data_IF_262789009200
#
_entry.id   IF_262789009200
#
_cell.length_a   1.000
_cell.length_b   1.000
_cell.length_c   1.000
_cell.angle_alpha   90.00
_cell.angle_beta   90.00
_cell.angle_gamma   90.00
#
_symmetry.space_group_name_H-M   'P 1'
#
loop_
_entity.id
_entity.type
_entity.pdbx_description
1 polymer ?
#
# COMPACT_ATOMS: atom_id res chain seq x y z
N UNK A 1 -2.67 28.04 58.30
CA UNK A 1 -3.78 27.38 57.48
C UNK A 1 -3.76 27.08 56.05
N UNK A 2 -2.56 26.00 55.28
CA UNK A 2 -2.56 26.19 53.75
C UNK A 2 -3.15 25.07 53.22
N UNK A 3 -5.02 26.07 52.57
CA UNK A 3 -5.19 25.31 51.90
C UNK A 3 -5.50 25.36 50.26
N UNK A 4 -4.54 26.29 49.49
CA UNK A 4 -4.54 26.75 48.53
C UNK A 4 -3.65 26.17 47.29
N UNK A 5 -2.74 25.93 48.18
CA UNK A 5 -1.38 24.74 47.17
C UNK A 5 -2.09 23.25 46.35
N UNK A 6 -2.81 22.95 47.48
CA UNK A 6 -3.54 21.25 46.87
C UNK A 6 -4.54 21.72 44.99
N UNK A 7 -5.17 22.33 45.75
CA UNK A 7 -6.13 22.17 44.32
C UNK A 7 -5.77 22.28 43.02
N UNK A 8 -4.57 23.54 43.04
CA UNK A 8 -3.78 23.79 41.62
C UNK A 8 -3.15 22.55 41.28
N UNK A 9 -2.40 21.63 42.20
CA UNK A 9 -1.70 20.64 42.52
C UNK A 9 -2.32 19.45 41.48
N UNK A 10 -3.97 19.08 42.02
CA UNK A 10 -5.00 18.32 42.17
C UNK A 10 -5.22 18.50 40.21
N UNK A 11 -5.68 19.54 39.97
CA UNK A 11 -6.10 20.28 38.52
C UNK A 11 -4.64 19.54 37.39
N UNK A 12 -3.54 20.26 37.90
CA UNK A 12 -2.62 19.54 37.07
C UNK A 12 -2.37 18.17 37.00
N UNK A 13 -2.66 17.55 38.02
CA UNK A 13 -2.21 16.02 37.73
C UNK A 13 -3.37 15.11 37.05
N UNK A 14 -4.72 15.90 37.11
CA UNK A 14 -5.87 15.27 36.00
C UNK A 14 -5.51 15.75 35.08
N UNK A 15 -5.22 17.09 34.56
CA UNK A 15 -4.93 17.16 32.76
C UNK A 15 -3.66 16.27 32.43
N UNK A 16 -2.51 16.38 33.44
CA UNK A 16 -1.64 15.28 33.05
C UNK A 16 -2.54 14.00 32.51
N UNK A 17 -2.92 13.16 33.50
CA UNK A 17 -3.37 11.96 33.10
C UNK A 17 -4.70 12.31 32.44
N UNK A 18 -5.10 12.77 32.05
CA UNK A 18 -6.11 13.28 30.78
C UNK A 18 -5.87 13.55 29.13
N UNK A 19 -3.73 14.12 29.53
CA UNK A 19 -3.46 14.21 28.21
C UNK A 19 -3.04 12.85 27.70
N UNK A 20 -2.23 12.20 29.08
CA UNK A 20 -1.42 10.75 29.26
C UNK A 20 -2.75 9.84 28.72
N UNK A 21 -4.32 9.98 28.75
CA UNK A 21 -4.66 9.07 28.27
C UNK A 21 -5.58 9.06 26.92
N UNK A 22 -5.20 10.43 26.69
CA UNK A 22 -5.47 10.60 25.69
C UNK A 22 -4.24 10.47 24.37
N UNK A 23 -3.64 10.64 24.82
CA UNK A 23 -1.99 9.73 23.93
C UNK A 23 -2.19 8.28 23.86
N UNK A 24 -2.37 7.82 25.19
CA UNK A 24 -2.72 6.56 25.06
C UNK A 24 -4.14 5.43 24.02
N UNK A 25 -5.37 6.44 23.90
CA UNK A 25 -5.98 6.19 23.70
C UNK A 25 -5.65 6.13 21.85
N UNK A 26 -5.13 7.45 21.47
CA UNK A 26 -4.56 7.63 20.28
C UNK A 26 -3.51 6.87 19.49
N UNK A 27 -2.77 6.53 20.13
CA UNK A 27 -2.42 4.80 20.03
C UNK A 27 -3.09 3.80 19.43
N UNK A 28 -3.26 3.71 19.84
CA UNK A 28 -4.48 2.10 19.90
C UNK A 28 -5.47 2.23 18.91
N UNK A 29 -5.97 3.18 18.28
CA UNK A 29 -7.38 3.26 17.44
C UNK A 29 -6.99 3.57 16.28
N UNK A 30 -5.85 3.20 15.41
CA UNK A 30 -5.81 3.49 13.91
C UNK A 30 -6.99 2.33 13.14
N UNK A 31 -7.72 2.92 12.83
CA UNK A 31 -8.86 2.04 11.96
C UNK A 31 -9.32 2.46 10.48
N UNK A 32 -10.52 1.88 10.01
CA UNK A 32 -11.10 2.62 8.78
C UNK A 32 -11.82 4.02 9.08
N UNK A 33 -11.87 4.96 8.13
CA UNK A 33 -11.99 5.81 8.15
C UNK A 33 -14.14 6.07 8.31
N UNK A 34 -14.53 6.02 8.71
CA UNK A 34 -15.92 6.01 8.87
C UNK A 34 -16.77 5.27 8.10
N UNK A 35 -17.74 5.05 7.25
CA UNK A 35 -18.39 4.77 6.30
C UNK A 35 -17.89 5.05 5.16
N UNK A 36 -17.06 3.76 4.33
CA UNK A 36 -16.42 4.19 2.98
C UNK A 36 -17.70 3.94 1.96
N UNK A 37 -17.69 5.35 1.25
CA UNK A 37 -18.35 4.89 -0.16
C UNK A 37 -17.51 4.78 -1.07
N UNK A 38 -17.85 3.84 -2.14
CA UNK A 38 -16.88 3.93 -3.02
C UNK A 38 -17.83 5.00 -3.99
N UNK A 39 -17.25 5.38 -5.23
CA UNK A 39 -17.63 6.46 -6.66
C UNK A 39 -17.96 5.26 -7.70
N UNK A 40 -18.21 4.57 -7.71
CA UNK A 40 -18.57 3.36 -8.69
C UNK A 40 -19.42 4.01 -9.87
N UNK A 41 -20.60 4.48 -9.41
CA UNK A 41 -20.98 5.33 -10.36
C UNK A 41 -20.59 6.16 -11.32
N UNK A 42 -19.85 7.32 -11.03
CA UNK A 42 -19.38 8.53 -11.37
C UNK A 42 -17.70 7.73 -12.01
N UNK A 43 -17.20 6.65 -11.47
CA UNK A 43 -15.85 6.11 -11.73
C UNK A 43 -15.81 4.82 -11.55
N UNK A 44 -16.36 3.80 -12.60
CA UNK A 44 -16.43 2.69 -12.96
C UNK A 44 -15.06 2.26 -13.24
N UNK A 45 -14.93 0.73 -12.04
CA UNK A 45 -13.75 -0.12 -11.65
C UNK A 45 -13.10 -0.60 -12.88
N UNK A 46 -11.60 -0.36 -13.01
CA UNK A 46 -10.99 -1.36 -13.84
C UNK A 46 -11.56 -2.65 -13.15
N UNK A 47 -11.31 -3.68 -14.34
CA UNK A 47 -11.59 -5.36 -13.97
C UNK A 47 -10.42 -5.76 -15.10
N UNK A 48 -9.66 -6.86 -14.06
CA UNK A 48 -8.65 -7.19 -15.06
C UNK A 48 -9.05 -8.58 -15.77
N UNK A 49 -8.10 -8.57 -16.70
CA UNK A 49 -8.79 -10.00 -17.84
C UNK A 49 -8.31 -11.18 -16.89
N UNK A 50 -7.65 -11.04 -16.11
CA UNK A 50 -6.89 -12.30 -14.94
C UNK A 50 -7.36 -12.39 -13.82
N UNK A 51 -7.23 -13.69 -13.77
CA UNK A 51 -7.90 -14.21 -12.05
C UNK A 51 -7.07 -15.53 -12.06
N UNK A 52 -5.61 -14.84 -11.23
CA UNK A 52 -4.60 -15.98 -10.80
C UNK A 52 -5.13 -17.16 -9.66
N UNK A 53 -5.84 -16.99 -8.81
CA UNK A 53 -6.20 -17.97 -7.65
C UNK A 53 -7.52 -18.64 -7.95
N UNK A 54 -8.36 -17.95 -9.45
CA UNK A 54 -9.42 -18.75 -9.52
C UNK A 54 -10.52 -18.95 -8.82
N UNK A 55 -10.50 -17.98 -7.69
CA UNK A 55 -11.67 -17.83 -7.20
C UNK A 55 -13.03 -17.19 -7.99
N UNK A 56 -12.73 -16.69 -8.93
CA UNK A 56 -14.24 -15.77 -9.63
C UNK A 56 -14.02 -14.43 -9.52
N UNK A 57 -13.39 -14.11 -9.05
CA UNK A 57 -13.65 -12.23 -8.82
C UNK A 57 -12.01 -11.89 -9.77
N UNK A 58 -11.74 -10.92 -10.32
CA UNK A 58 -10.62 -10.59 -10.59
C UNK A 58 -9.63 -10.00 -9.96
N UNK A 59 -8.21 -10.44 -10.61
CA UNK A 59 -6.68 -9.62 -9.90
C UNK A 59 -6.82 -8.60 -8.98
N UNK A 60 -7.35 -7.38 -10.02
CA UNK A 60 -7.49 -6.07 -9.39
C UNK A 60 -8.46 -5.69 -8.44
N UNK A 61 -9.60 -6.41 -9.02
CA UNK A 61 -10.36 -6.23 -7.38
C UNK A 61 -10.19 -7.41 -6.27
N UNK A 62 -9.42 -8.13 -6.65
CA UNK A 62 -8.73 -9.05 -5.30
C UNK A 62 -7.43 -8.36 -4.42
N UNK A 63 -6.85 -7.51 -5.12
CA UNK A 63 -5.68 -6.50 -4.53
C UNK A 63 -6.28 -5.35 -3.60
N UNK A 64 -7.76 -4.89 -4.67
CA UNK A 64 -7.79 -3.80 -3.51
C UNK A 64 -9.11 -4.37 -2.43
N UNK A 65 -9.59 -5.52 -2.39
CA UNK A 65 -10.31 -5.99 -1.47
C UNK A 65 -9.39 -6.68 -0.47
N UNK A 66 -7.94 -7.51 -0.94
CA UNK A 66 -7.18 -7.89 0.11
C UNK A 66 -6.59 -6.54 0.83
N UNK A 67 -6.32 -5.37 0.61
CA UNK A 67 -5.72 -4.30 0.54
C UNK A 67 -6.54 -3.77 1.91
N UNK A 68 -8.18 -3.89 1.73
CA UNK A 68 -9.12 -3.34 2.23
C UNK A 68 -9.43 -4.57 3.83
N UNK A 69 -9.56 -5.33 3.37
CA UNK A 69 -9.56 -7.04 4.40
C UNK A 69 -8.11 -6.46 5.69
N UNK A 70 -6.88 -6.49 4.82
CA UNK A 70 -6.02 -6.53 5.91
C UNK A 70 -5.45 -5.19 7.01
N UNK A 71 -6.22 -3.64 6.58
CA UNK A 71 -6.24 -3.07 7.50
C UNK A 71 -7.72 -2.92 8.37
N UNK A 72 -8.83 -3.81 7.95
CA UNK A 72 -9.83 -4.25 8.71
C UNK A 72 -9.30 -5.33 10.04
N UNK A 73 -8.16 -5.79 9.89
CA UNK A 73 -7.51 -6.10 11.00
C UNK A 73 -6.76 -5.38 11.79
N UNK A 74 -6.53 -4.07 11.80
CA UNK A 74 -6.12 -3.26 12.53
C UNK A 74 -4.75 -3.57 13.06
N UNK A 75 -4.39 -3.83 12.00
CA UNK A 75 -2.60 -4.34 12.04
C UNK A 75 -1.91 -3.08 13.21
N UNK A 76 -1.08 -3.05 13.78
CA UNK A 76 -0.26 -2.21 14.38
C UNK A 76 1.10 -1.83 14.32
N UNK A 77 1.42 -0.63 14.05
CA UNK A 77 2.40 -0.28 13.09
C UNK A 77 3.75 -0.75 14.07
N UNK A 78 4.57 -1.57 13.68
CA UNK A 78 6.06 -1.93 13.94
C UNK A 78 6.71 -2.29 12.91
N UNK A 79 8.00 -1.86 12.66
CA UNK A 79 9.05 -2.46 11.94
C UNK A 79 9.96 -3.18 12.43
N UNK A 80 9.88 -4.27 12.35
CA UNK A 80 10.73 -5.34 12.71
C UNK A 80 10.77 -6.65 11.79
N UNK A 81 11.83 -7.74 11.76
CA UNK A 81 12.47 -8.53 10.98
C UNK A 81 11.23 -9.93 11.49
N UNK A 82 11.11 -10.48 10.41
CA UNK A 82 9.77 -11.93 10.47
C UNK A 82 10.83 -13.11 10.06
N UNK A 83 11.31 -13.88 10.75
CA UNK A 83 11.83 -14.98 10.53
C UNK A 83 10.60 -15.88 9.67
N UNK A 84 10.57 -16.35 8.30
CA UNK A 84 9.65 -17.09 7.13
C UNK A 84 8.89 -15.46 6.87
N UNK A 85 8.83 -14.58 6.49
CA UNK A 85 9.27 -13.07 6.11
C UNK A 85 7.85 -12.37 5.76
N UNK A 86 6.32 -13.33 6.49
CA UNK A 86 5.01 -12.51 6.68
C UNK A 86 4.44 -12.22 7.98
N UNK A 87 4.27 -10.49 8.66
CA UNK A 87 3.67 -10.38 9.91
C UNK A 87 2.58 -11.65 10.22
N UNK A 88 2.29 -12.16 11.30
CA UNK A 88 1.28 -13.27 11.74
C UNK A 88 0.95 -12.75 13.44
N UNK A 89 1.49 -11.86 13.76
CA UNK A 89 1.77 -10.94 15.05
C UNK A 89 0.75 -9.97 15.49
N UNK A 90 -0.17 -9.89 14.25
CA UNK A 90 -0.83 -8.11 14.30
C UNK A 90 -0.63 -7.37 14.34
N UNK A 91 0.96 -7.10 14.07
CA UNK A 91 1.40 -6.05 13.32
C UNK A 91 1.97 -5.46 12.13
N UNK A 92 2.43 -4.58 11.31
CA UNK A 92 2.79 -4.35 10.30
C UNK A 92 3.16 -3.06 9.57
N UNK A 93 3.51 -2.93 8.03
CA UNK A 93 3.72 -1.44 7.85
C UNK A 93 3.57 -1.33 6.24
N UNK A 94 4.12 -0.46 5.72
CA UNK A 94 3.70 -0.01 4.79
C UNK A 94 3.63 -1.19 3.51
N UNK A 95 4.41 -1.40 3.57
CA UNK A 95 4.60 -2.89 2.42
C UNK A 95 3.98 -4.38 2.26
N UNK A 96 3.40 -3.87 4.05
CA UNK A 96 2.76 -5.62 3.94
C UNK A 96 1.27 -5.34 3.87
N UNK A 97 0.66 -3.99 3.68
CA UNK A 97 -0.46 -3.55 2.99
C UNK A 97 -0.54 -4.26 1.62
N UNK A 98 0.47 -4.26 1.00
CA UNK A 98 1.00 -4.50 -0.97
C UNK A 98 1.02 -5.68 -0.63
N UNK A 99 1.92 -6.48 0.13
CA UNK A 99 1.70 -7.80 0.30
C UNK A 99 1.12 -8.66 0.49
N UNK A 100 -0.36 -8.35 1.34
CA UNK A 100 -1.26 -9.42 1.70
C UNK A 100 -2.29 -8.98 0.42
N UNK A 101 -2.47 -7.58 -0.07
CA UNK A 101 -3.09 -7.37 -1.02
C UNK A 101 -2.91 -8.35 -2.78
N UNK A 102 -1.60 -7.98 -2.49
CA UNK A 102 -1.23 -9.26 -3.40
C UNK A 102 -1.00 -10.42 -3.44
N UNK A 103 -1.20 -10.94 -2.19
CA UNK A 103 -1.52 -12.23 -1.58
C UNK A 103 -2.90 -12.58 -1.50
N UNK A 104 -3.99 -12.16 -1.86
CA UNK A 104 -5.23 -11.78 -1.66
C UNK A 104 -6.12 -12.22 -3.13
N UNK A 105 -4.89 -11.78 -4.05
CA UNK A 105 -5.04 -12.34 -5.57
C UNK A 105 -4.32 -13.28 -6.29
N UNK A 106 -3.72 -14.00 -5.07
CA UNK A 106 -2.96 -15.30 -5.31
C UNK A 106 -1.36 -15.30 -5.68
N UNK A 107 -0.91 -13.99 -5.27
CA UNK A 107 0.34 -13.45 -5.77
C UNK A 107 1.21 -13.43 -4.67
N UNK A 108 2.30 -14.59 -4.31
CA UNK A 108 2.77 -14.49 -3.33
C UNK A 108 4.37 -13.26 -3.30
N UNK A 109 4.16 -12.04 -3.09
CA UNK A 109 5.09 -11.13 -3.21
C UNK A 109 6.42 -11.25 -2.82
N UNK A 110 6.64 -11.56 -1.64
CA UNK A 110 7.93 -12.39 -1.02
C UNK A 110 9.00 -13.64 -1.96
N UNK A 111 7.72 -14.27 -2.52
CA UNK A 111 8.48 -15.29 -3.30
C UNK A 111 8.82 -14.82 -4.96
N UNK A 112 8.02 -13.79 -5.54
CA UNK A 112 8.81 -12.97 -6.90
C UNK A 112 9.38 -12.09 -6.79
N UNK A 113 9.79 -11.20 -5.18
CA UNK A 113 10.83 -10.38 -5.52
C UNK A 113 11.86 -11.28 -5.13
N UNK A 114 11.85 -12.11 -4.32
CA UNK A 114 13.29 -13.02 -4.19
C UNK A 114 13.91 -13.82 -5.58
N UNK A 115 12.86 -14.08 -6.34
CA UNK A 115 13.15 -14.70 -7.94
C UNK A 115 13.67 -13.60 -8.59
N UNK A 116 13.20 -12.48 -9.34
CA UNK A 116 13.63 -11.08 -9.64
C UNK A 116 14.98 -10.73 -8.99
N UNK A 117 15.42 -11.02 -7.53
CA UNK A 117 16.69 -10.37 -7.34
C UNK A 117 17.63 -11.09 -7.59
N UNK A 118 17.32 -13.06 -7.49
CA UNK A 118 17.99 -13.65 -7.94
C UNK A 118 18.33 -13.60 -9.30
N UNK A 119 17.90 -13.34 -10.21
CA UNK A 119 17.63 -12.98 -11.77
C UNK A 119 18.50 -12.00 -12.35
N UNK A 120 18.60 -10.85 -11.63
CA UNK A 120 18.49 -9.27 -11.68
C UNK A 120 19.34 -8.68 -10.38
N UNK A 121 20.27 -9.18 -10.19
CA UNK A 121 20.85 -9.02 -8.79
C UNK A 121 21.76 -7.41 -8.87
N UNK A 122 21.75 -6.93 -10.78
CA UNK A 122 22.11 -5.65 -10.81
C UNK A 122 21.39 -4.62 -10.97
N UNK A 123 19.80 -4.80 -10.83
CA UNK A 123 19.15 -4.10 -10.83
C UNK A 123 18.87 -3.87 -9.59
N UNK A 124 19.75 -4.21 -8.28
CA UNK A 124 18.80 -4.37 -6.86
C UNK A 124 19.87 -3.60 -6.10
N UNK A 125 19.83 -2.79 -5.47
CA UNK A 125 20.90 -2.26 -4.32
C UNK A 125 20.95 -2.90 -3.34
N UNK A 126 21.37 -4.30 -2.97
CA UNK A 126 20.89 -5.44 -2.22
C UNK A 126 22.86 -5.77 -1.52
N UNK A 127 23.17 -5.79 -0.74
CA UNK A 127 24.30 -6.56 -0.34
C UNK A 127 24.05 -8.03 -0.02
N UNK A 128 23.15 -7.90 0.11
CA UNK A 128 23.16 -9.70 0.71
C UNK A 128 21.61 -9.51 0.91
N UNK A 129 20.90 -10.52 -0.41
CA UNK A 129 19.57 -10.72 -0.53
C UNK A 129 19.17 -11.91 0.65
N UNK A 130 18.04 -11.40 1.33
CA UNK A 130 17.27 -12.18 2.07
C UNK A 130 15.91 -11.83 1.72
N UNK A 131 15.02 -13.22 1.46
CA UNK A 131 13.73 -13.61 1.14
C UNK A 131 12.76 -12.79 1.76
N UNK A 132 12.84 -12.58 3.29
CA UNK A 132 12.37 -12.96 4.21
C UNK A 132 12.11 -10.68 4.49
N UNK A 133 12.99 -10.65 3.75
CA UNK A 133 12.78 -9.09 4.16
C UNK A 133 12.92 -8.35 3.10
N UNK A 134 13.88 -8.93 1.49
CA UNK A 134 13.77 -8.12 0.33
C UNK A 134 12.16 -7.35 -0.07
N UNK A 135 11.02 -8.05 0.15
CA UNK A 135 10.06 -7.68 -0.76
C UNK A 135 9.17 -6.53 0.58
N UNK A 136 10.01 -6.33 1.54
CA UNK A 136 9.54 -5.60 2.80
C UNK A 136 10.65 -4.20 2.41
N UNK A 137 11.11 -3.91 1.58
CA UNK A 137 11.37 -2.97 1.18
C UNK A 137 10.72 -2.03 0.12
N UNK A 138 10.57 -0.40 0.12
CA UNK A 138 9.73 0.24 -0.77
C UNK A 138 10.89 0.69 -1.67
N UNK A 139 12.01 0.74 -1.84
CA UNK A 139 13.57 0.58 -2.65
C UNK A 139 13.25 -0.88 -3.80
N UNK A 140 13.47 -1.98 -3.21
CA UNK A 140 12.90 -3.14 -4.23
C UNK A 140 11.60 -3.21 -4.59
N UNK A 141 10.55 -2.87 -4.27
CA UNK A 141 9.64 -3.17 -4.63
C UNK A 141 9.14 -1.90 -5.99
N UNK A 142 10.03 -0.86 -5.80
CA UNK A 142 9.76 0.48 -7.09
C UNK A 142 10.63 -0.60 -7.99
N UNK A 143 12.06 -1.16 -7.77
CA UNK A 143 12.20 -2.00 -8.71
C UNK A 143 11.40 -2.96 -9.42
N UNK A 144 10.67 -3.85 -8.41
CA UNK A 144 9.78 -5.14 -8.59
C UNK A 144 9.00 -4.72 -9.87
N UNK A 145 8.22 -3.91 -9.13
CA UNK A 145 6.73 -3.15 -9.88
C UNK A 145 7.02 -2.39 -11.04
N UNK A 146 8.42 -1.61 -11.41
CA UNK A 146 9.06 -0.88 -12.52
C UNK A 146 9.50 -2.54 -13.63
N UNK A 147 9.68 -3.45 -13.33
CA UNK A 147 10.14 -4.83 -14.29
C UNK A 147 9.00 -5.43 -14.57
N UNK A 148 7.48 -5.46 -13.54
CA UNK A 148 6.84 -6.76 -13.42
C UNK A 148 5.20 -5.99 -13.81
N UNK A 149 5.30 -4.77 -13.40
CA UNK A 149 3.92 -4.03 -13.53
C UNK A 149 3.60 -3.32 -14.87
N UNK A 150 2.24 -2.78 -14.89
CA UNK A 150 2.57 -1.54 -16.29
C UNK A 150 2.89 -0.42 -15.46
N UNK A 151 3.64 0.57 -15.71
CA UNK A 151 3.53 1.92 -15.57
C UNK A 151 2.43 2.69 -16.28
N UNK A 152 1.99 3.61 -14.99
CA UNK A 152 1.09 4.55 -15.43
C UNK A 152 1.73 5.87 -14.99
N UNK A 153 0.85 7.16 -15.54
CA UNK A 153 1.34 8.44 -15.36
C UNK A 153 0.90 8.33 -13.42
N UNK A 154 1.65 9.37 -13.41
CA UNK A 154 1.65 9.86 -12.20
C UNK A 154 1.17 11.43 -11.50
N UNK A 155 0.53 12.20 -12.57
CA UNK A 155 -0.55 13.22 -12.61
C UNK A 155 -1.22 12.94 -12.10
N UNK A 156 -1.90 13.53 -10.84
CA UNK A 156 -3.20 13.14 -9.85
C UNK A 156 -4.21 13.95 -10.35
N UNK A 157 -4.18 14.72 -11.44
CA UNK A 157 -5.15 15.56 -11.81
C UNK A 157 -5.86 14.76 -13.01
N UNK A 158 -4.90 13.73 -13.42
CA UNK A 158 -5.47 12.45 -15.01
C UNK A 158 -6.66 11.20 -13.67
N UNK A 159 -7.53 11.35 -12.82
CA UNK A 159 -8.24 11.10 -11.85
C UNK A 159 -9.09 9.57 -12.12
N UNK A 160 -8.87 9.63 -13.90
CA UNK A 160 -9.38 8.48 -14.60
C UNK A 160 -8.64 7.13 -14.24
N UNK A 161 -7.16 7.78 -14.61
CA UNK A 161 -6.25 6.75 -14.41
C UNK A 161 -5.61 6.16 -13.56
N UNK A 162 -5.82 6.70 -12.44
CA UNK A 162 -5.80 6.24 -11.10
C UNK A 162 -7.03 5.22 -10.77
N UNK A 163 -7.25 3.86 -10.55
CA UNK A 163 -8.18 2.41 -10.17
C UNK A 163 -7.83 2.03 -9.15
N UNK A 164 -9.03 1.60 -8.21
CA UNK A 164 -8.63 0.94 -6.90
C UNK A 164 -8.18 -0.49 -7.43
N UNK A 165 -7.17 -0.32 -6.51
CA UNK A 165 -6.05 -1.71 -6.53
C UNK A 165 -5.00 -1.83 -7.23
N UNK A 166 -4.68 -0.24 -8.29
CA UNK A 166 -3.35 0.34 -8.43
C UNK A 166 -2.20 0.26 -7.06
N UNK A 167 -1.00 0.22 -7.67
CA UNK A 167 0.04 0.63 -6.62
C UNK A 167 0.39 1.77 -6.89
N UNK A 168 0.67 2.45 -5.45
CA UNK A 168 1.04 4.06 -5.62
C UNK A 168 2.65 3.60 -4.74
N UNK A 169 3.97 4.23 -5.26
CA UNK A 169 4.93 4.46 -4.67
C UNK A 169 5.20 5.86 -4.51
N UNK A 170 5.68 6.13 -3.48
CA UNK A 170 6.50 7.32 -2.80
C UNK A 170 7.56 7.16 -2.41
N UNK A 171 9.03 8.24 -2.50
CA UNK A 171 9.89 8.04 -2.13
C UNK A 171 10.54 7.22 -0.41
N UNK A 172 9.65 7.00 -0.46
CA UNK A 172 9.54 6.35 0.84
C UNK A 172 8.69 5.58 1.65
N UNK A 173 7.51 5.35 0.92
CA UNK A 173 6.56 4.90 1.07
C UNK A 173 5.65 4.04 0.34
N UNK A 174 4.64 3.60 0.72
CA UNK A 174 3.95 2.45 -0.70
C UNK A 174 2.51 2.57 -0.07
N UNK A 175 1.98 2.26 -1.03
CA UNK A 175 0.26 2.16 -0.67
C UNK A 175 -0.47 1.34 -1.97
N UNK A 176 -2.10 1.01 -1.54
CA UNK A 176 -2.92 0.92 -2.72
C UNK A 176 -3.57 1.81 -2.59
N UNK A 177 -4.25 2.00 -4.35
CA UNK A 177 -5.53 2.95 -4.57
C UNK A 177 -6.47 2.65 -4.20
N UNK A 178 -7.80 3.33 -3.28
CA UNK A 178 -8.40 3.14 -2.78
C UNK A 178 -9.46 3.12 -4.41
N UNK A 179 -10.64 2.76 -4.11
CA UNK A 179 -12.34 3.06 -5.11
C UNK A 179 -13.07 4.05 -4.34
N UNK A 180 -12.49 4.73 -3.19
CA UNK A 180 -13.14 5.70 -2.36
C UNK A 180 -12.31 7.17 -3.17
N UNK A 181 -13.10 8.18 -3.57
CA UNK A 181 -12.65 9.22 -3.85
C UNK A 181 -12.87 10.73 -2.98
N UNK A 182 -11.94 11.54 -3.20
CA UNK A 182 -12.46 13.07 -2.69
C UNK A 182 -13.79 14.08 -3.74
N UNK A 183 -13.86 14.91 -3.35
CA UNK A 183 -15.01 15.58 -4.33
C UNK A 183 -13.80 15.98 -5.61
N UNK A 184 -13.12 16.14 -5.52
CA UNK A 184 -12.28 16.66 -6.77
C UNK A 184 -12.08 15.10 -7.80
N UNK A 185 -12.46 14.17 -7.54
CA UNK A 185 -12.10 12.58 -8.05
C UNK A 185 -11.65 11.71 -7.69
N UNK A 186 -10.43 12.36 -6.88
CA UNK A 186 -8.50 12.00 -6.86
C UNK A 186 -8.98 11.04 -5.30
N UNK A 187 -8.76 9.94 -5.97
CA UNK A 187 -8.39 8.34 -5.12
C UNK A 187 -8.29 8.50 -4.22
N UNK A 188 -8.35 8.22 -3.05
CA UNK A 188 -8.03 8.10 -1.45
C UNK A 188 -6.77 6.98 -1.41
N UNK A 189 -5.72 6.48 -0.76
CA UNK A 189 -4.53 5.79 -0.15
C UNK A 189 -5.18 4.40 0.56
N UNK A 190 -5.22 3.43 0.45
CA UNK A 190 -4.68 3.01 1.64
C UNK A 190 -3.57 2.23 1.86
N UNK A 191 -2.94 2.73 2.76
CA UNK A 191 -1.78 2.39 3.51
C UNK A 191 -1.17 2.55 5.01
N UNK A 192 -0.45 1.81 5.40
CA UNK A 192 -0.13 2.03 7.01
C UNK A 192 1.16 2.76 6.94
N UNK A 193 1.58 3.68 8.21
CA UNK A 193 2.90 4.92 7.54
C UNK A 193 2.94 4.65 8.99
N UNK A 194 2.47 4.79 10.37
CA UNK A 194 2.46 5.49 11.66
C UNK A 194 1.99 4.81 12.79
N UNK A 195 2.33 4.97 14.23
CA UNK A 195 1.10 4.46 14.69
C UNK A 195 0.47 5.41 15.39
N UNK A 196 0.82 6.95 14.95
CA UNK A 196 0.01 8.01 14.95
C UNK A 196 -1.27 7.77 13.84
N UNK A 197 -1.53 7.72 12.71
CA UNK A 197 -2.12 7.40 11.94
C UNK A 197 -3.67 7.53 12.28
N UNK A 198 -4.49 8.07 11.58
CA UNK A 198 -5.76 8.54 12.07
C UNK A 198 -6.79 7.19 11.28
N UNK A 199 -6.27 6.29 10.26
CA UNK A 199 -6.94 6.24 9.44
C UNK A 199 -5.91 5.16 8.50
N UNK A 200 -5.95 4.00 7.70
CA UNK A 200 -5.85 3.50 6.85
C UNK A 200 -5.89 3.96 5.36
N UNK A 201 -6.98 4.68 5.45
CA UNK A 201 -7.33 4.84 4.41
C UNK A 201 -7.32 6.28 3.98
N UNK A 202 -6.78 7.24 3.43
CA UNK A 202 -6.29 8.66 3.55
C UNK A 202 -6.50 9.25 1.98
N UNK A 203 -6.61 10.78 2.00
CA UNK A 203 -6.58 11.25 1.03
C UNK A 203 -5.53 12.21 1.05
N UNK A 204 -4.51 11.77 0.13
CA UNK A 204 -3.18 12.07 0.31
C UNK A 204 -2.42 12.41 -0.99
N UNK A 205 -2.83 12.20 -1.94
CA UNK A 205 -2.19 12.06 -3.71
C UNK A 205 -2.01 13.60 -3.84
N UNK A 206 -3.11 14.34 -3.90
CA UNK A 206 -2.85 15.58 -4.22
C UNK A 206 -1.72 16.57 -3.10
N UNK A 207 -1.46 16.44 -1.96
CA UNK A 207 -0.52 16.70 -0.93
C UNK A 207 0.53 16.44 -0.96
N UNK A 208 1.34 15.50 -2.06
CA UNK A 208 2.55 14.34 -1.83
C UNK A 208 3.28 15.03 -3.42
N UNK A 209 4.61 15.78 -3.47
CA UNK A 209 5.33 15.76 -4.15
C UNK A 209 6.47 14.67 -4.30
N UNK A 210 6.74 13.38 -3.79
CA UNK A 210 7.17 12.14 -3.62
C UNK A 210 6.87 11.30 -4.60
N UNK A 211 5.65 11.34 -4.88
CA UNK A 211 5.56 10.22 -5.89
C UNK A 211 6.80 9.63 -7.15
N UNK A 212 7.04 8.58 -6.67
CA UNK A 212 7.88 7.64 -8.13
C UNK A 212 7.33 6.66 -8.73
N UNK A 213 6.15 6.23 -8.31
CA UNK A 213 5.61 5.45 -9.03
C UNK A 213 4.02 5.33 -9.33
N UNK A 214 3.62 4.86 -10.25
CA UNK A 214 2.09 4.10 -10.14
C UNK A 214 1.82 3.04 -11.39
N UNK A 215 1.70 2.27 -10.64
CA UNK A 215 1.78 0.89 -11.31
C UNK A 215 -0.06 -0.15 -11.62
N UNK A 216 -0.07 -0.75 -12.40
CA UNK A 216 -1.20 -1.84 -12.52
C UNK A 216 -0.84 -2.68 -12.81
N UNK A 217 -1.25 -3.89 -11.59
CA UNK A 217 -0.73 -5.29 -11.91
C UNK A 217 -1.21 -5.61 -12.96
N UNK A 218 -0.63 -6.75 -14.01
CA UNK A 218 -1.29 -7.20 -15.12
C UNK A 218 -0.31 -8.46 -15.77
N UNK A 219 -0.13 -9.52 -14.42
CA UNK A 219 0.33 -10.58 -14.70
C UNK A 219 0.03 -11.19 -15.88
N UNK A 220 0.70 -11.35 -17.40
CA UNK A 220 0.02 -12.10 -18.26
C UNK A 220 0.98 -11.52 -19.76
N UNK A 221 1.22 -9.72 -19.66
CA UNK A 221 1.48 -9.12 -20.89
C UNK A 221 3.11 -9.53 -21.09
N UNK A 222 3.79 -10.17 -20.75
CA UNK A 222 5.42 -10.28 -21.14
C UNK A 222 5.39 -11.17 -22.24
N UNK A 223 4.16 -11.81 -22.99
CA UNK A 223 4.22 -11.93 -23.92
C UNK A 223 3.56 -10.90 -25.42
N UNK A 224 3.12 -9.74 -24.64
CA UNK A 224 2.63 -8.81 -25.63
C UNK A 224 3.59 -7.94 -25.89
N UNK A 225 5.29 -8.08 -24.56
CA UNK A 225 5.97 -7.05 -25.44
C UNK A 225 7.12 -7.76 -26.19
N UNK A 226 7.20 -9.07 -26.00
CA UNK A 226 8.03 -9.75 -27.45
C UNK A 226 7.48 -9.29 -28.59
N UNK A 227 6.10 -8.90 -28.40
CA UNK A 227 4.50 -8.79 -30.11
C UNK A 227 5.10 -7.38 -30.32
N UNK A 228 5.59 -6.55 -29.54
CA UNK A 228 5.73 -5.20 -29.80
C UNK A 228 7.50 -4.98 -30.30
N UNK A 229 8.44 -5.52 -29.75
CA UNK A 229 9.08 -6.01 -30.55
C UNK A 229 9.57 -6.47 -31.52
N UNK A 230 9.04 -7.67 -31.85
CA UNK A 230 9.13 -8.74 -32.87
C UNK A 230 8.44 -7.67 -34.21
N UNK A 231 7.33 -7.20 -33.80
CA UNK A 231 6.80 -5.94 -35.22
C UNK A 231 7.74 -4.59 -35.69
N UNK A 232 8.69 -4.65 -34.73
CA UNK A 232 9.47 -3.11 -34.91
C UNK A 232 10.68 -3.61 -35.70
N UNK A 233 10.86 -4.85 -35.41
CA UNK A 233 12.10 -5.95 -36.24
C UNK A 233 12.01 -5.56 -37.75
N UNK A 234 10.10 -6.24 -38.14
CA UNK A 234 9.77 -6.21 -39.05
C UNK A 234 9.89 -5.70 -40.58
N UNK A 235 9.83 -4.40 -40.03
CA UNK A 235 8.93 -3.00 -40.40
C UNK A 235 10.81 -1.96 -40.63
N UNK A 236 11.59 -3.05 -39.81
CA UNK A 236 13.00 -2.15 -40.52
C UNK A 236 13.89 -3.29 -41.52
N UNK A 237 13.09 -3.70 -42.29
CA UNK A 237 13.90 -4.71 -43.52
C UNK A 237 12.86 -4.22 -44.81
#
# INVERSE_FOLDING_TARGET
MKKHKIIPVFIFFVVVLAAAGGIWFRCKDTGPAGKRVSDQKTFPQFHSETDQDKDGIDDQTDILKGALDYVATKPKYKSQYYNGGYPDDGYGVCTDVVAFAMKAAGYDLMRLVAKDVEQHTDAYDIDQPDPNIDYRRVKNLQVYFGRHAQSLATDVSDVEEWQGGDIVIFRKHIGIVSDKRNKNGVPYVIHHYSPWQRSYEQDILERRSDIVGHYRWNFGNESGEKAKQNKTTQNSR
#
